data_IF_351034510479
#
_entry.id   IF_351034510479
#
_cell.length_a   1.000
_cell.length_b   1.000
_cell.length_c   1.000
_cell.angle_alpha   90.00
_cell.angle_beta   90.00
_cell.angle_gamma   90.00
#
_symmetry.space_group_name_H-M   'P 1'
#
loop_
_entity.id
_entity.type
_entity.pdbx_description
1 polymer ?
#
# COMPACT_ATOMS: atom_id res chain seq x y z
N UNK A 1 -43.94 29.87 5.85
CA UNK A 1 -43.14 29.36 6.31
C UNK A 1 -41.98 28.17 5.43
N UNK A 2 -41.57 28.62 4.08
CA UNK A 2 -41.20 27.46 3.61
C UNK A 2 -39.08 27.52 3.89
N UNK A 3 -38.99 28.48 4.71
CA UNK A 3 -37.43 28.78 4.46
C UNK A 3 -36.40 27.55 5.14
N UNK A 4 -37.48 26.98 6.57
CA UNK A 4 -36.73 26.02 6.97
C UNK A 4 -36.82 24.82 6.38
N UNK A 5 -37.93 23.81 6.01
CA UNK A 5 -37.38 23.05 4.88
C UNK A 5 -36.61 22.56 4.07
N UNK A 6 -36.24 24.22 3.26
CA UNK A 6 -35.02 23.79 2.56
C UNK A 6 -33.87 24.15 2.79
N UNK A 7 -33.28 24.67 3.90
CA UNK A 7 -32.48 23.91 5.02
C UNK A 7 -31.83 22.71 5.09
N UNK A 8 -32.70 21.98 5.61
CA UNK A 8 -32.61 20.14 6.20
C UNK A 8 -32.16 19.42 5.42
N UNK A 9 -32.98 19.89 4.03
CA UNK A 9 -32.64 19.21 2.68
C UNK A 9 -31.55 19.25 2.51
N UNK A 10 -30.47 20.53 2.21
CA UNK A 10 -29.38 20.36 2.17
C UNK A 10 -27.89 20.13 3.16
N UNK A 11 -28.80 20.28 4.21
CA UNK A 11 -27.48 19.52 5.25
C UNK A 11 -27.31 17.97 5.30
N UNK A 12 -28.49 17.11 4.63
CA UNK A 12 -28.40 15.54 4.25
C UNK A 12 -27.40 15.41 3.43
N UNK A 13 -27.49 15.89 2.20
CA UNK A 13 -26.86 15.57 0.76
C UNK A 13 -25.46 15.76 1.23
N UNK A 14 -25.23 17.31 1.80
CA UNK A 14 -23.11 17.69 1.76
C UNK A 14 -22.49 16.45 3.34
N UNK A 15 -23.53 15.42 3.62
CA UNK A 15 -22.78 14.83 4.98
C UNK A 15 -22.30 13.50 3.89
N UNK A 16 -22.22 13.26 2.94
CA UNK A 16 -21.80 12.45 2.23
C UNK A 16 -20.82 12.87 1.54
N UNK A 17 -20.26 13.83 1.25
CA UNK A 17 -18.59 14.60 0.90
C UNK A 17 -17.36 14.05 2.16
N UNK A 18 -17.11 12.58 1.29
CA UNK A 18 -15.59 11.93 1.44
C UNK A 18 -15.18 11.67 3.05
N UNK A 19 -15.52 10.57 3.28
CA UNK A 19 -14.56 9.56 3.65
C UNK A 19 -13.95 8.73 2.42
N UNK A 20 -13.07 9.07 1.87
CA UNK A 20 -12.21 8.98 1.05
C UNK A 20 -11.74 8.05 2.07
N UNK A 21 -12.18 6.38 1.54
CA UNK A 21 -10.67 5.35 2.12
C UNK A 21 -9.31 5.91 2.07
N UNK A 22 -8.78 6.20 2.81
CA UNK A 22 -7.37 6.07 2.27
C UNK A 22 -7.73 4.75 2.44
N UNK A 23 -7.84 3.70 1.37
CA UNK A 23 -7.50 2.36 1.48
C UNK A 23 -5.82 2.38 0.86
N UNK A 24 -5.45 1.19 2.04
CA UNK A 24 -4.35 1.16 1.93
C UNK A 24 -3.99 0.91 0.96
N UNK A 25 -3.71 1.69 -0.14
CA UNK A 25 -3.14 0.56 -1.59
C UNK A 25 -1.82 -0.02 -0.93
N UNK A 26 -1.92 -1.49 -1.58
CA UNK A 26 -0.43 -2.63 -1.54
C UNK A 26 0.12 -1.75 -2.61
N UNK A 27 1.62 -1.54 -1.42
CA UNK A 27 2.85 -1.10 -2.60
C UNK A 27 3.84 -1.90 -1.81
N UNK A 28 5.06 -2.30 -2.83
CA UNK A 28 5.99 -2.91 -2.35
C UNK A 28 6.90 -1.71 -3.17
N UNK A 29 8.51 -1.82 -1.96
CA UNK A 29 9.16 -0.83 -1.56
C UNK A 29 10.57 -1.34 -1.61
N UNK A 30 11.48 -0.79 -2.37
CA UNK A 30 13.02 -0.86 -1.79
C UNK A 30 12.96 -0.35 -0.14
N UNK A 31 13.91 -0.69 1.02
CA UNK A 31 13.99 -0.53 2.23
C UNK A 31 15.66 -0.72 2.53
N UNK A 32 16.37 0.03 3.13
CA UNK A 32 17.59 -0.37 4.27
C UNK A 32 17.59 -0.53 5.67
N UNK A 33 18.48 -1.08 5.75
CA UNK A 33 18.83 -0.99 7.01
C UNK A 33 19.54 0.25 7.54
N UNK A 34 20.57 0.48 6.92
CA UNK A 34 20.86 1.47 7.20
C UNK A 34 20.29 2.93 6.25
N UNK A 35 21.15 4.24 6.91
CA UNK A 35 20.55 5.48 6.01
C UNK A 35 20.76 5.76 5.24
N UNK A 36 19.59 5.81 4.26
CA UNK A 36 19.98 6.40 2.85
C UNK A 36 19.18 7.87 2.59
N UNK A 37 20.37 8.63 1.93
CA UNK A 37 19.89 10.33 2.21
C UNK A 37 18.40 10.20 0.74
N UNK A 38 17.63 11.21 1.15
CA UNK A 38 16.01 11.11 0.69
C UNK A 38 15.42 9.95 1.13
N UNK A 39 15.40 8.44 1.88
CA UNK A 39 14.97 7.63 2.05
C UNK A 39 13.74 8.33 3.41
N UNK A 40 12.56 7.76 3.48
CA UNK A 40 11.72 7.96 4.63
C UNK A 40 12.13 7.03 6.16
N UNK A 41 12.54 7.48 7.01
CA UNK A 41 12.83 6.63 8.15
C UNK A 41 11.69 5.78 9.05
N UNK A 42 11.56 4.40 9.08
CA UNK A 42 10.35 3.81 9.38
C UNK A 42 10.28 2.65 10.50
N UNK A 43 9.63 2.76 11.57
CA UNK A 43 9.60 1.79 12.10
C UNK A 43 8.92 0.88 12.26
N UNK A 44 9.85 -0.15 12.39
CA UNK A 44 9.10 -1.70 11.60
C UNK A 44 7.86 -2.04 12.91
N UNK A 45 6.73 -2.50 12.68
CA UNK A 45 5.35 -2.50 13.49
C UNK A 45 5.59 -3.94 13.78
N UNK A 46 5.62 -3.86 15.25
CA UNK A 46 5.81 -5.28 15.78
C UNK A 46 7.20 -5.53 16.57
N UNK A 47 8.36 -4.56 15.58
CA UNK A 47 9.34 -4.36 16.14
C UNK A 47 10.50 -3.64 16.91
N UNK A 48 11.52 -3.62 16.94
CA UNK A 48 12.65 -2.51 17.60
C UNK A 48 13.54 -1.66 16.27
N UNK A 49 13.20 -3.05 15.44
CA UNK A 49 14.18 -2.36 14.22
C UNK A 49 13.16 -0.89 13.25
N UNK A 50 14.48 -0.44 12.93
CA UNK A 50 14.03 0.81 12.21
C UNK A 50 14.86 0.86 10.66
N UNK A 51 13.95 1.15 9.87
CA UNK A 51 14.59 0.72 8.27
C UNK A 51 14.25 1.77 7.76
N UNK A 52 14.55 2.37 6.71
CA UNK A 52 15.07 3.45 5.19
C UNK A 52 14.03 2.77 4.42
N UNK A 53 13.06 3.35 3.87
CA UNK A 53 12.41 3.36 2.44
C UNK A 53 12.09 4.10 1.53
N UNK A 54 11.84 3.76 0.43
CA UNK A 54 12.41 4.61 -0.91
C UNK A 54 10.56 5.37 -0.84
N UNK A 55 10.74 6.61 -1.39
CA UNK A 55 9.44 7.60 -1.31
C UNK A 55 8.46 6.86 -2.84
N UNK A 56 9.62 6.15 -3.33
CA UNK A 56 9.12 5.57 -4.59
C UNK A 56 8.53 3.99 -4.66
N UNK A 57 7.39 3.84 -4.88
CA UNK A 57 6.89 2.40 -4.72
C UNK A 57 7.39 1.72 -6.42
N UNK A 58 7.77 0.37 -6.32
CA UNK A 58 8.38 -0.56 -6.85
C UNK A 58 7.01 -1.01 -7.92
N UNK A 59 6.34 -1.43 -6.49
CA UNK A 59 4.82 -2.25 -6.87
C UNK A 59 3.76 -1.53 -6.43
N UNK A 60 2.71 -0.75 -6.84
CA UNK A 60 1.47 -0.50 -6.27
C UNK A 60 -0.02 -1.29 -6.75
N UNK A 61 -0.76 -0.56 -6.19
CA UNK A 61 -2.31 -1.87 -6.69
C UNK A 61 -2.33 -1.80 -8.08
N UNK A 62 -2.20 -1.04 -9.10
CA UNK A 62 -2.38 -0.99 -10.87
C UNK A 62 -1.30 -2.30 -11.33
N UNK A 63 -0.31 -2.91 -10.54
CA UNK A 63 0.62 -3.87 -11.18
C UNK A 63 -0.39 -5.28 -10.17
N UNK A 64 -1.49 -5.60 -9.47
CA UNK A 64 -2.08 -6.31 -8.83
C UNK A 64 -3.36 -6.33 -9.00
N UNK A 65 -3.57 -7.21 -9.89
CA UNK A 65 -5.13 -8.08 -10.18
C UNK A 65 -5.74 -8.39 -9.14
N UNK A 66 -5.22 -9.37 -8.19
CA UNK A 66 -6.86 -9.56 -7.09
C UNK A 66 -5.48 -9.36 -6.01
N UNK A 67 -6.37 -9.10 -4.59
CA UNK A 67 -5.64 -9.86 -3.10
C UNK A 67 -6.94 -10.05 -2.37
N UNK A 68 -6.59 -11.25 -1.74
CA UNK A 68 -7.36 -11.74 -1.25
C UNK A 68 -7.11 -12.65 0.21
N UNK A 69 -7.92 -12.68 1.67
CA UNK A 69 -7.21 -13.81 2.33
C UNK A 69 -7.66 -15.12 1.78
N UNK A 70 -6.50 -16.04 2.47
CA UNK A 70 -6.55 -16.91 2.04
C UNK A 70 -6.13 -17.64 3.46
N UNK A 71 -6.59 -18.85 3.97
CA UNK A 71 -5.66 -19.77 4.73
C UNK A 71 -4.86 -20.89 4.31
N UNK A 72 -3.56 -20.83 5.16
CA UNK A 72 -2.57 -21.63 4.39
C UNK A 72 -2.34 -23.18 5.21
N UNK A 73 -2.07 -24.16 3.93
CA UNK A 73 -2.14 -25.79 4.92
C UNK A 73 -1.73 -25.57 6.18
N UNK A 74 -0.81 -24.63 6.69
CA UNK A 74 -0.54 -24.88 8.33
C UNK A 74 -1.83 -23.59 9.09
N UNK A 75 -2.84 -23.45 8.80
CA UNK A 75 -3.76 -22.67 9.20
C UNK A 75 -3.38 -21.17 9.44
N UNK A 76 -2.54 -20.87 8.80
CA UNK A 76 -2.17 -19.60 8.97
C UNK A 76 -3.02 -18.46 8.07
N UNK A 77 -3.16 -17.57 8.51
CA UNK A 77 -4.06 -16.27 7.73
C UNK A 77 -3.27 -15.70 6.96
N UNK A 78 -3.23 -15.81 5.49
CA UNK A 78 -2.02 -14.60 4.66
C UNK A 78 -2.85 -13.69 3.68
N UNK A 79 -2.30 -12.95 2.94
CA UNK A 79 -3.27 -12.32 1.47
C UNK A 79 -2.67 -13.02 0.57
N UNK A 80 -3.12 -13.66 -0.08
CA UNK A 80 -2.65 -13.71 -1.78
C UNK A 80 -2.71 -12.81 -2.22
N UNK A 81 -1.46 -12.54 -3.32
CA UNK A 81 -1.80 -11.19 -3.93
C UNK A 81 -1.19 -11.64 -5.36
N UNK A 82 -2.21 -11.58 -6.59
CA UNK A 82 -1.81 -11.97 -7.76
C UNK A 82 -1.62 -10.97 -8.63
N UNK A 83 -0.45 -11.00 -9.71
CA UNK A 83 0.18 -9.94 -10.17
C UNK A 83 -0.80 -9.91 -11.66
N UNK A 84 -0.72 -8.19 -12.56
CA UNK A 84 -1.43 -8.97 -13.53
C UNK A 84 0.20 -9.12 -14.11
N UNK A 85 0.30 -9.39 -15.83
CA UNK A 85 1.70 -10.08 -16.36
C UNK A 85 2.54 -8.87 -16.37
N UNK A 86 2.22 -7.69 -16.62
CA UNK A 86 3.04 -6.61 -16.37
C UNK A 86 4.18 -6.29 -15.17
N UNK A 87 2.64 -6.28 -13.92
CA UNK A 87 3.53 -6.73 -12.58
C UNK A 87 4.26 -8.16 -11.98
N UNK A 88 4.09 -9.37 -12.88
CA UNK A 88 4.51 -10.14 -12.51
C UNK A 88 6.46 -9.91 -13.60
N UNK A 89 6.41 -8.85 -14.65
CA UNK A 89 7.58 -8.46 -15.00
C UNK A 89 8.75 -7.39 -14.26
N UNK A 90 7.41 -6.50 -13.80
CA UNK A 90 8.57 -5.49 -12.04
C UNK A 90 8.55 -6.49 -11.46
N UNK A 91 8.40 -6.95 -10.77
CA UNK A 91 8.47 -7.97 -9.15
C UNK A 91 9.39 -8.67 -9.85
N UNK A 92 9.64 -9.66 -11.14
CA UNK A 92 11.10 -10.43 -11.79
C UNK A 92 12.49 -9.50 -11.52
N UNK A 93 12.02 -8.04 -11.90
CA UNK A 93 13.11 -7.52 -12.47
C UNK A 93 13.88 -6.20 -10.83
N UNK A 94 12.56 -6.57 -10.01
CA UNK A 94 12.74 -5.74 -8.63
C UNK A 94 13.64 -6.86 -7.49
N UNK A 95 13.00 -8.19 -8.34
CA UNK A 95 13.79 -9.36 -7.09
C UNK A 95 14.87 -9.54 -7.59
N UNK A 96 15.29 -9.33 -9.34
CA UNK A 96 16.85 -9.53 -9.58
C UNK A 96 17.56 -8.17 -9.14
N UNK A 97 17.08 -7.03 -9.40
CA UNK A 97 17.84 -6.01 -8.51
C UNK A 97 18.04 -6.22 -7.09
N UNK A 98 17.42 -6.77 -6.45
CA UNK A 98 17.76 -7.20 -4.88
C UNK A 98 18.47 -8.22 -4.80
N UNK A 99 18.46 -9.26 -5.20
CA UNK A 99 19.72 -10.67 -5.11
C UNK A 99 21.03 -10.44 -5.72
N UNK A 100 21.05 -9.36 -6.53
CA UNK A 100 22.15 -9.56 -7.13
C UNK A 100 22.85 -7.69 -7.47
N UNK A 101 21.92 -6.60 -7.11
CA UNK A 101 22.60 -5.25 -7.38
C UNK A 101 23.21 -5.39 -6.22
N UNK A 102 24.36 -4.15 -6.53
CA UNK A 102 25.30 -3.08 -5.44
C UNK A 102 24.35 -3.09 -4.11
N UNK A 103 24.85 -3.26 -3.10
CA UNK A 103 24.50 -3.19 -1.66
C UNK A 103 24.52 -2.05 -1.22
N UNK A 104 23.72 -1.09 -1.65
CA UNK A 104 23.55 0.57 -1.19
C UNK A 104 23.87 0.65 0.27
#
# INVERSE_FOLDING_TARGET
MPRMASLITCMVVILSVGIVPAQAQLSIRAASAEPVEGWQRMQVEHSNRVIWVTPTAAITASDIEQAQPKIRADGYQIIRVVFTDAGVSKLHDLTAAQLFGPQW
#
